data_IF_355392358282
#
_entry.id   IF_355392358282
#
_cell.length_a   1.000
_cell.length_b   1.000
_cell.length_c   1.000
_cell.angle_alpha   90.00
_cell.angle_beta   90.00
_cell.angle_gamma   90.00
#
_symmetry.space_group_name_H-M   'P 1'
#
loop_
_entity.id
_entity.type
_entity.pdbx_description
1 polymer ?
#
# COMPACT_ATOMS: atom_id res chain seq x y z
N UNK A 1 16.73 19.57 9.53
CA UNK A 1 16.63 18.42 10.51
C UNK A 1 17.02 17.42 9.59
N UNK A 2 17.67 16.33 10.14
CA UNK A 2 18.71 14.99 9.44
C UNK A 2 17.09 14.37 9.62
N UNK A 3 16.57 13.96 8.13
CA UNK A 3 15.40 13.01 7.79
C UNK A 3 16.09 11.40 7.58
N UNK A 4 15.19 10.81 8.04
CA UNK A 4 15.61 9.34 8.14
C UNK A 4 16.64 8.75 8.44
N UNK A 5 16.36 7.45 9.39
CA UNK A 5 17.35 7.10 9.93
C UNK A 5 18.18 6.24 8.53
N UNK A 6 19.38 7.00 8.88
CA UNK A 6 20.27 5.65 8.16
C UNK A 6 20.27 4.51 8.25
N UNK A 7 19.76 3.89 7.13
CA UNK A 7 19.54 2.42 7.76
C UNK A 7 20.97 1.13 7.91
N UNK A 8 20.93 0.75 8.59
CA UNK A 8 22.53 -0.12 8.93
C UNK A 8 22.50 -1.05 7.64
N UNK A 9 23.89 -0.51 6.69
CA UNK A 9 24.31 -1.34 5.72
C UNK A 9 24.79 -2.75 6.56
N UNK A 10 24.16 -3.79 6.19
CA UNK A 10 24.72 -5.06 6.35
C UNK A 10 26.68 -5.23 6.36
N UNK A 11 26.95 -5.77 6.85
CA UNK A 11 28.85 -6.19 6.91
C UNK A 11 28.95 -6.43 5.45
N UNK A 12 28.09 -6.99 4.67
CA UNK A 12 28.01 -7.04 2.76
C UNK A 12 27.91 -6.04 2.07
N UNK A 13 27.78 -4.79 3.06
CA UNK A 13 27.41 -3.47 1.79
C UNK A 13 25.72 -3.42 1.25
N UNK A 14 25.42 -4.65 1.94
CA UNK A 14 23.21 -4.76 0.85
C UNK A 14 22.85 -3.95 2.29
N UNK A 15 21.73 -3.69 1.33
CA UNK A 15 20.40 -2.89 2.22
C UNK A 15 19.39 -3.80 2.00
N UNK A 16 19.05 -3.89 3.30
CA UNK A 16 17.77 -4.72 3.23
C UNK A 16 16.04 -4.03 3.53
N UNK A 17 15.46 -4.25 3.10
CA UNK A 17 14.12 -3.11 3.19
C UNK A 17 12.78 -4.20 3.24
N UNK A 18 11.30 -4.02 3.96
CA UNK A 18 10.32 -4.12 3.87
C UNK A 18 9.47 -3.62 3.22
N UNK A 19 8.42 -3.98 2.02
CA UNK A 19 7.94 -2.79 1.17
C UNK A 19 6.35 -3.26 1.94
N UNK A 20 5.89 -2.07 2.73
CA UNK A 20 5.21 -2.71 3.79
C UNK A 20 3.49 -2.87 2.64
N UNK A 21 2.66 -3.36 2.78
CA UNK A 21 1.64 -3.07 1.92
C UNK A 21 0.90 -1.78 2.37
N UNK A 22 -0.13 -1.25 1.57
CA UNK A 22 -0.41 -0.14 2.26
C UNK A 22 -2.06 -0.13 1.92
N UNK A 23 -2.65 0.35 2.97
CA UNK A 23 -3.83 -0.34 3.20
C UNK A 23 -4.91 1.11 3.24
N UNK A 24 -5.98 1.51 2.43
CA UNK A 24 -6.86 2.14 2.43
C UNK A 24 -7.79 1.95 3.69
N UNK A 25 -8.15 2.42 4.53
CA UNK A 25 -9.39 2.26 5.60
C UNK A 25 -10.48 2.61 5.09
N UNK A 26 -10.25 3.96 3.98
CA UNK A 26 -11.81 4.52 3.85
C UNK A 26 -10.91 5.34 3.01
N UNK A 27 -11.99 5.73 1.43
CA UNK A 27 -11.84 6.26 0.29
C UNK A 27 -13.10 6.98 -0.15
N UNK A 28 -12.59 8.20 -0.41
CA UNK A 28 -13.93 8.94 -0.98
C UNK A 28 -13.56 9.47 -1.71
N UNK A 29 -14.41 9.73 -3.15
CA UNK A 29 -14.27 10.50 -4.31
C UNK A 29 -14.97 11.31 -4.22
N UNK A 30 -14.02 12.80 -4.12
CA UNK A 30 -14.78 14.35 -3.75
C UNK A 30 -14.87 15.36 -5.33
N UNK A 31 -14.44 14.43 -6.17
CA UNK A 31 -14.69 15.12 -7.38
C UNK A 31 -13.96 14.91 -8.77
N UNK A 32 -13.74 15.93 -9.98
CA UNK A 32 -12.33 15.57 -10.36
C UNK A 32 -11.85 16.63 -10.74
N UNK A 33 -10.79 16.40 -11.53
CA UNK A 33 -9.83 18.09 -11.69
C UNK A 33 -9.17 17.69 -13.15
N UNK A 34 -9.12 18.79 -13.86
CA UNK A 34 -8.63 18.76 -15.74
C UNK A 34 -7.06 17.81 -15.78
N UNK A 35 -7.05 17.45 -16.29
CA UNK A 35 -5.70 16.48 -16.74
C UNK A 35 -5.89 15.13 -17.10
N UNK A 36 -5.17 14.67 -17.91
CA UNK A 36 -5.50 12.83 -18.02
C UNK A 36 -5.57 12.91 -19.28
N UNK A 37 -7.01 12.02 -19.19
CA UNK A 37 -7.87 12.03 -20.89
C UNK A 37 -9.40 13.14 -20.44
N UNK A 38 -9.90 13.14 -21.61
CA UNK A 38 -11.01 14.17 -21.63
C UNK A 38 -12.14 13.94 -20.31
N UNK A 39 -11.82 13.00 -19.86
CA UNK A 39 -12.36 13.25 -18.60
C UNK A 39 -11.91 13.40 -17.24
N UNK A 40 -10.94 13.90 -17.30
CA UNK A 40 -10.00 14.19 -16.06
C UNK A 40 -9.60 13.53 -15.15
N UNK A 41 -9.22 13.17 -14.06
CA UNK A 41 -8.56 12.66 -13.02
C UNK A 41 -9.55 12.72 -11.80
N UNK A 42 -9.90 11.63 -11.20
CA UNK A 42 -10.62 11.73 -10.37
C UNK A 42 -9.91 12.16 -9.06
N UNK A 43 -10.56 13.05 -8.31
CA UNK A 43 -9.74 13.58 -7.04
C UNK A 43 -10.56 12.77 -5.97
N UNK A 44 -9.58 12.66 -4.69
CA UNK A 44 -10.28 11.62 -3.46
C UNK A 44 -9.27 12.28 -2.03
N UNK A 45 -10.02 11.51 -1.36
CA UNK A 45 -9.99 11.90 -0.14
C UNK A 45 -9.82 10.50 0.93
N UNK A 46 -8.67 10.36 1.21
CA UNK A 46 -8.34 8.20 2.22
C UNK A 46 -7.54 8.43 3.19
N UNK A 47 -7.88 7.84 3.55
CA UNK A 47 -7.01 7.67 5.39
C UNK A 47 -6.36 6.30 4.60
N UNK A 48 -5.04 6.07 4.71
CA UNK A 48 -3.98 5.28 4.50
C UNK A 48 -3.06 4.91 5.73
N UNK A 49 -2.83 3.94 6.36
CA UNK A 49 -2.31 3.05 6.68
C UNK A 49 -1.31 1.98 6.37
N UNK A 50 -0.47 1.16 7.17
CA UNK A 50 0.57 0.40 6.62
C UNK A 50 -0.18 -0.46 7.31
N UNK A 51 -0.08 -2.20 6.60
CA UNK A 51 0.02 -3.44 7.79
C UNK A 51 1.85 -4.10 7.85
N UNK A 52 2.34 -4.72 8.59
CA UNK A 52 3.18 -5.82 9.17
C UNK A 52 3.43 -6.43 8.27
N UNK A 53 3.01 -6.67 7.06
CA UNK A 53 3.46 -7.14 5.88
C UNK A 53 3.89 -6.37 4.57
N UNK A 54 4.71 -7.56 3.64
CA UNK A 54 4.99 -7.00 2.73
C UNK A 54 6.22 -7.55 1.75
N UNK A 55 6.37 -7.22 0.64
CA UNK A 55 7.70 -7.61 -0.32
C UNK A 55 9.12 -6.88 0.21
N UNK A 56 9.91 -7.75 -0.31
CA UNK A 56 11.41 -7.64 0.17
C UNK A 56 11.96 -6.94 -0.73
N UNK A 57 12.85 -5.74 -0.24
CA UNK A 57 13.74 -5.30 -1.44
C UNK A 57 14.81 -5.21 -0.78
N UNK A 58 15.86 -6.11 -2.03
CA UNK A 58 17.28 -6.19 -1.35
C UNK A 58 17.96 -5.78 -2.17
N UNK A 59 18.92 -4.69 -1.73
CA UNK A 59 19.99 -3.68 -2.49
C UNK A 59 21.18 -4.43 -2.50
N UNK A 60 22.60 -4.53 -3.28
CA UNK A 60 24.12 -4.81 -3.47
C UNK A 60 24.45 -3.73 -4.76
N UNK A 61 25.94 -3.29 -3.87
CA UNK A 61 26.69 -2.93 -5.37
C UNK A 61 26.73 -3.90 -6.41
N UNK A 62 26.71 -3.09 -7.72
CA UNK A 62 27.24 -3.37 -8.92
C UNK A 62 27.13 -2.53 -10.00
N UNK A 63 28.22 -2.91 -11.04
CA UNK A 63 28.44 -2.01 -12.38
C UNK A 63 27.51 -1.63 -12.89
N UNK A 64 26.39 -2.53 -13.35
CA UNK A 64 24.65 -2.08 -13.99
C UNK A 64 23.35 -2.40 -12.80
N UNK A 65 22.62 -1.76 -13.38
CA UNK A 65 21.01 -1.20 -12.91
C UNK A 65 20.72 -3.16 -13.08
N UNK A 66 20.23 -3.72 -12.49
CA UNK A 66 19.99 -5.49 -12.71
C UNK A 66 19.08 -5.72 -11.66
N UNK A 67 17.75 -5.94 -11.80
CA UNK A 67 16.69 -6.30 -10.93
C UNK A 67 16.21 -8.06 -11.21
N UNK A 68 16.52 -8.67 -10.32
CA UNK A 68 15.64 -10.25 -10.03
C UNK A 68 14.74 -10.17 -9.36
N UNK A 69 13.60 -10.49 -9.76
CA UNK A 69 12.14 -11.03 -9.14
C UNK A 69 11.95 -12.44 -8.65
N UNK A 70 11.67 -13.02 -7.46
CA UNK A 70 11.81 -14.09 -7.09
C UNK A 70 10.49 -13.75 -5.78
N UNK A 71 10.17 -14.91 -5.41
CA UNK A 71 9.03 -14.93 -4.21
C UNK A 71 7.76 -15.76 -4.98
N UNK A 72 6.65 -15.83 -4.11
CA UNK A 72 5.33 -16.82 -4.10
C UNK A 72 4.33 -16.17 -5.43
N UNK A 73 4.59 -15.08 -5.24
CA UNK A 73 3.64 -14.15 -6.51
C UNK A 73 4.22 -13.83 -7.37
N UNK A 74 5.79 -13.92 -7.63
CA UNK A 74 6.45 -13.45 -8.92
C UNK A 74 5.72 -14.20 -10.07
N UNK A 75 5.20 -15.12 -10.20
CA UNK A 75 4.73 -15.65 -11.70
C UNK A 75 3.52 -14.43 -11.92
N UNK A 76 3.27 -14.08 -11.28
CA UNK A 76 2.08 -13.25 -10.93
C UNK A 76 2.27 -11.93 -12.34
N UNK A 77 3.39 -11.40 -12.10
CA UNK A 77 4.40 -10.41 -13.11
C UNK A 77 4.32 -10.72 -14.37
N UNK A 78 3.61 -10.38 -15.18
CA UNK A 78 4.20 -10.30 -17.10
C UNK A 78 4.09 -9.21 -17.33
N UNK A 79 5.18 -8.70 -16.89
CA UNK A 79 5.55 -7.15 -17.23
C UNK A 79 7.27 -7.35 -17.71
N UNK A 80 7.44 -6.57 -18.22
CA UNK A 80 9.18 -6.69 -18.51
C UNK A 80 10.37 -6.23 -17.23
N UNK A 81 10.69 -6.37 -16.94
CA UNK A 81 12.07 -5.85 -16.30
C UNK A 81 12.18 -4.19 -15.93
N UNK A 82 11.58 -4.13 -17.03
CA UNK A 82 12.53 -2.24 -17.42
C UNK A 82 11.00 -1.34 -16.83
N UNK A 83 9.81 -2.26 -16.89
CA UNK A 83 8.54 -1.68 -17.00
C UNK A 83 7.81 -1.53 -15.22
N UNK A 84 8.88 -2.41 -14.70
CA UNK A 84 8.71 -2.91 -13.29
C UNK A 84 9.33 -1.52 -12.40
N UNK A 85 8.65 -0.64 -11.79
CA UNK A 85 8.54 0.49 -10.70
C UNK A 85 9.77 0.22 -10.17
N UNK A 86 10.61 -0.59 -9.44
CA UNK A 86 12.00 -0.83 -9.12
C UNK A 86 12.82 -0.45 -9.25
N UNK A 87 12.60 -1.18 -10.54
CA UNK A 87 13.73 -0.96 -12.00
C UNK A 87 13.78 0.48 -12.34
N UNK A 88 12.46 1.36 -12.39
CA UNK A 88 12.33 2.41 -12.92
C UNK A 88 12.57 3.60 -11.86
N UNK A 89 12.42 3.11 -10.98
CA UNK A 89 12.74 4.10 -9.38
C UNK A 89 14.24 3.89 -9.19
N UNK A 90 15.11 2.55 -9.51
CA UNK A 90 16.67 2.81 -9.36
C UNK A 90 17.08 3.67 -10.54
N UNK A 91 16.01 3.70 -11.94
CA UNK A 91 16.99 4.49 -13.29
C UNK A 91 16.80 6.12 -12.88
N UNK A 92 14.83 6.23 -12.73
CA UNK A 92 15.14 7.77 -12.06
C UNK A 92 16.12 8.31 -11.09
N UNK A 93 16.45 7.54 -10.13
CA UNK A 93 17.61 8.21 -8.81
C UNK A 93 18.46 8.31 -9.61
N UNK A 94 19.27 7.23 -10.03
CA UNK A 94 20.40 7.38 -10.99
C UNK A 94 20.91 8.65 -11.61
N UNK A 95 19.65 8.40 -12.50
CA UNK A 95 19.66 9.82 -13.46
C UNK A 95 19.63 10.99 -12.89
N UNK A 96 19.13 11.38 -11.67
CA UNK A 96 18.58 12.29 -10.99
C UNK A 96 20.50 12.74 -10.08
N UNK A 97 21.06 11.73 -9.64
CA UNK A 97 22.40 11.68 -8.18
C UNK A 97 23.13 11.78 -9.71
N UNK A 98 23.40 11.50 -10.87
CA UNK A 98 24.41 11.47 -11.91
C UNK A 98 25.11 10.69 -11.23
N UNK A 99 24.53 9.76 -10.81
CA UNK A 99 25.10 7.65 -10.15
C UNK A 99 25.43 7.20 -11.36
N UNK A 100 26.95 6.79 -11.61
CA UNK A 100 27.65 6.07 -12.62
C UNK A 100 27.52 3.98 -12.66
N UNK A 101 27.51 4.09 -11.02
CA UNK A 101 27.46 3.08 -10.37
C UNK A 101 26.19 2.31 -10.33
N UNK A 102 26.29 0.70 -10.59
CA UNK A 102 24.75 0.00 -11.07
C UNK A 102 24.35 -0.19 -9.38
N UNK A 103 23.38 -1.38 -9.24
CA UNK A 103 22.93 -1.62 -8.22
C UNK A 103 22.44 -3.15 -8.08
N UNK A 104 22.68 -4.43 -7.84
CA UNK A 104 21.47 -5.69 -8.14
C UNK A 104 20.53 -5.50 -7.49
N UNK A 105 19.94 -5.68 -7.78
CA UNK A 105 18.45 -5.35 -6.87
C UNK A 105 17.75 -6.91 -7.08
N UNK A 106 17.16 -7.20 -5.35
CA UNK A 106 16.18 -8.24 -5.59
C UNK A 106 15.20 -7.95 -5.05
N UNK A 107 14.18 -8.48 -5.61
CA UNK A 107 12.65 -8.06 -5.13
C UNK A 107 12.19 -9.41 -4.88
N UNK A 108 11.37 -9.50 -3.87
CA UNK A 108 10.78 -11.00 -3.37
C UNK A 108 9.80 -10.53 -3.23
N UNK A 109 8.62 -10.93 -3.94
CA UNK A 109 7.22 -10.65 -3.77
C UNK A 109 6.72 -12.03 -3.15
N UNK A 110 5.91 -11.30 -1.91
CA UNK A 110 4.95 -12.05 -1.07
C UNK A 110 3.25 -10.81 -1.65
N UNK A 111 3.16 -10.10 -1.85
CA UNK A 111 1.96 -9.18 -1.96
C UNK A 111 1.41 -9.82 -3.10
N UNK A 112 -0.06 -10.02 -3.16
CA UNK A 112 -0.59 -10.29 -4.47
C UNK A 112 -0.41 -8.95 -5.47
N UNK A 113 -0.56 -8.99 -7.42
CA UNK A 113 -0.22 -8.37 -8.01
C UNK A 113 -1.79 -7.81 -8.67
N UNK A 114 -1.78 -6.16 -8.59
CA UNK A 114 -2.62 -5.45 -9.07
C UNK A 114 -3.57 -5.37 -7.90
N UNK A 115 -3.54 -5.72 -6.97
CA UNK A 115 -4.25 -5.91 -5.44
C UNK A 115 -5.16 -4.71 -4.64
N UNK A 116 -4.97 -3.51 -5.42
CA UNK A 116 -5.58 -2.37 -4.34
C UNK A 116 -5.03 -1.93 -2.74
N UNK A 117 -3.49 -2.95 -2.66
CA UNK A 117 -2.68 -2.65 -1.78
C UNK A 117 -1.10 -2.26 -1.67
N UNK A 118 -1.22 -1.26 -2.84
CA UNK A 118 0.02 -0.36 -3.13
C UNK A 118 1.16 -1.04 -3.57
N UNK A 119 1.35 -2.48 -3.54
CA UNK A 119 2.65 -3.60 -3.42
C UNK A 119 3.58 -2.84 -4.17
N UNK A 120 3.59 -2.31 -5.73
CA UNK A 120 4.35 -1.80 -6.35
C UNK A 120 4.78 -0.78 -6.32
N UNK A 121 4.05 0.12 -5.48
CA UNK A 121 4.26 1.38 -5.21
C UNK A 121 5.07 1.34 -4.02
N UNK A 122 4.92 0.38 -3.11
CA UNK A 122 6.01 -0.05 -2.03
C UNK A 122 6.84 -0.34 -2.15
N UNK A 123 7.11 -1.25 -3.39
CA UNK A 123 8.20 -1.78 -3.81
C UNK A 123 9.61 -0.57 -4.03
N UNK A 124 8.52 -0.08 -5.02
CA UNK A 124 9.36 1.55 -5.38
C UNK A 124 9.69 2.60 -4.72
N UNK A 125 9.08 2.75 -3.70
CA UNK A 125 9.71 3.18 -2.36
C UNK A 125 10.80 2.91 -1.73
N UNK A 126 10.61 1.60 -1.52
CA UNK A 126 11.74 0.57 -0.52
C UNK A 126 12.83 0.89 -1.74
N UNK A 127 12.92 0.73 -2.85
CA UNK A 127 14.01 0.57 -3.70
C UNK A 127 14.62 2.05 -3.43
N UNK A 128 13.62 2.68 -3.98
CA UNK A 128 14.47 4.74 -3.18
C UNK A 128 14.83 4.59 -2.32
N UNK A 129 14.51 4.60 -1.00
CA UNK A 129 15.47 4.01 0.26
C UNK A 129 16.64 3.45 0.09
N UNK A 130 16.51 1.97 -0.37
CA UNK A 130 17.73 1.23 -0.18
C UNK A 130 18.82 1.62 -0.82
N UNK A 131 18.26 2.34 -2.46
CA UNK A 131 19.26 2.87 -3.15
C UNK A 131 19.69 4.09 -2.64
N UNK A 132 18.82 5.01 -1.89
CA UNK A 132 19.82 6.52 -1.52
C UNK A 132 21.26 5.62 -0.13
N UNK A 133 20.60 4.96 0.62
CA UNK A 133 21.28 4.40 1.57
C UNK A 133 22.66 3.28 0.40
N UNK A 134 22.68 2.94 -0.51
CA UNK A 134 23.29 2.10 -1.10
C UNK A 134 24.73 3.10 -1.40
N UNK A 135 24.17 3.78 -2.19
CA UNK A 135 24.76 4.94 -2.66
C UNK A 135 25.20 5.99 -1.70
N UNK A 136 24.89 6.37 -0.80
CA UNK A 136 24.92 7.72 -0.08
C UNK A 136 24.88 8.73 -0.60
N UNK A 137 23.49 8.52 -0.70
CA UNK A 137 22.69 9.90 -1.23
C UNK A 137 22.14 10.61 -0.31
N UNK A 138 21.39 11.85 -0.24
CA UNK A 138 20.56 12.44 0.60
C UNK A 138 20.44 13.83 -0.24
N UNK A 139 19.11 13.02 -0.76
CA UNK A 139 18.29 14.24 -1.78
C UNK A 139 17.53 14.86 -0.98
N UNK A 140 17.13 15.99 -1.42
CA UNK A 140 16.50 16.60 -0.32
C UNK A 140 14.88 15.79 -0.70
N UNK A 141 13.91 16.40 0.12
CA UNK A 141 12.79 16.03 0.60
C UNK A 141 11.83 16.04 -1.27
N UNK A 142 11.36 17.33 -1.45
CA UNK A 142 10.61 17.47 -2.66
C UNK A 142 11.22 17.01 -4.03
N UNK A 143 13.05 16.88 -4.07
CA UNK A 143 13.71 16.33 -4.99
C UNK A 143 12.76 14.42 -4.99
N UNK A 144 13.19 13.93 -3.82
CA UNK A 144 12.92 12.72 -3.55
C UNK A 144 10.91 12.61 -4.12
N UNK A 145 10.55 13.46 -3.67
CA UNK A 145 8.88 13.09 -3.45
C UNK A 145 8.81 13.24 -5.24
N UNK A 146 9.45 14.27 -6.34
CA UNK A 146 9.18 14.49 -7.34
C UNK A 146 9.42 13.14 -7.77
N UNK A 147 10.49 12.46 -7.74
CA UNK A 147 10.67 11.24 -8.42
C UNK A 147 9.57 9.96 -8.12
N UNK A 148 9.50 10.03 -7.11
CA UNK A 148 8.16 9.07 -6.50
C UNK A 148 7.07 9.32 -6.97
N UNK A 149 6.30 10.63 -7.42
CA UNK A 149 5.13 11.05 -7.76
C UNK A 149 5.61 10.47 -9.24
N UNK A 150 6.73 10.63 -10.01
CA UNK A 150 6.82 10.26 -11.54
C UNK A 150 6.85 8.77 -11.64
N UNK A 151 6.80 7.93 -11.00
CA UNK A 151 6.75 6.14 -10.91
C UNK A 151 5.04 6.37 -10.22
N UNK A 152 4.60 7.12 -9.53
CA UNK A 152 2.95 6.46 -9.69
C UNK A 152 2.80 7.31 -8.18
N UNK A 153 1.11 7.55 -8.12
CA UNK A 153 -0.02 8.51 -7.42
C UNK A 153 0.33 7.96 -6.21
N UNK A 154 0.81 6.45 -5.67
CA UNK A 154 0.68 6.00 -4.75
C UNK A 154 2.38 5.83 -3.84
N UNK A 155 3.44 6.30 -4.57
CA UNK A 155 4.69 6.28 -4.17
C UNK A 155 4.76 6.86 -3.51
N UNK A 156 4.40 8.37 -3.45
CA UNK A 156 4.87 9.19 -2.18
C UNK A 156 4.74 9.15 -0.80
N UNK A 157 3.11 8.07 -0.55
CA UNK A 157 2.99 8.10 1.08
C UNK A 157 3.38 7.01 1.33
N UNK A 158 3.84 5.58 0.72
CA UNK A 158 4.77 4.65 0.71
C UNK A 158 5.71 5.00 0.97
N UNK A 159 6.61 6.12 0.24
CA UNK A 159 7.67 6.65 0.64
C UNK A 159 7.73 7.51 1.90
N UNK A 160 6.89 8.20 2.37
CA UNK A 160 6.40 8.78 3.47
C UNK A 160 6.37 7.84 4.63
N UNK A 161 5.74 6.04 4.50
CA UNK A 161 5.40 5.31 5.46
C UNK A 161 5.06 5.67 6.87
N UNK A 162 4.13 6.64 6.89
CA UNK A 162 3.31 6.96 7.99
C UNK A 162 1.64 6.91 7.60
N UNK A 163 0.89 6.77 8.39
CA UNK A 163 -0.03 6.54 8.36
C UNK A 163 -0.47 8.26 7.97
N UNK A 164 -1.24 8.24 6.99
CA UNK A 164 -2.08 10.41 6.13
C UNK A 164 -2.91 9.80 6.03
N UNK A 165 -3.81 10.96 6.01
CA UNK A 165 -4.95 11.38 4.84
C UNK A 165 -4.13 12.05 3.44
N UNK A 166 -4.72 11.40 2.54
CA UNK A 166 -4.21 11.10 1.02
C UNK A 166 -5.31 11.96 0.25
N UNK A 167 -4.98 13.38 -0.13
CA UNK A 167 -6.35 13.85 -0.98
C UNK A 167 -5.68 14.62 -2.31
N UNK A 168 -6.44 15.49 -3.29
CA UNK A 168 -6.38 15.72 -4.70
C UNK A 168 -6.13 14.13 -5.17
N UNK A 169 -5.11 14.15 -6.31
CA UNK A 169 -5.24 12.39 -7.27
C UNK A 169 -4.59 11.38 -6.46
N UNK A 170 -4.01 11.96 -4.81
CA UNK A 170 -3.21 11.39 -4.15
C UNK A 170 -2.15 12.12 -4.24
N UNK A 171 -1.35 13.36 -4.17
CA UNK A 171 -0.42 14.11 -4.22
C UNK A 171 -0.13 14.99 -2.58
N UNK A 172 -1.29 15.08 -2.34
CA UNK A 172 -1.42 16.11 -0.80
C UNK A 172 -1.44 14.98 0.36
N UNK A 173 -0.31 14.70 0.69
CA UNK A 173 -0.45 13.54 1.99
C UNK A 173 -0.32 14.46 3.46
N UNK A 174 -1.49 14.64 4.23
CA UNK A 174 -1.36 14.84 5.71
C UNK A 174 -1.34 14.03 6.92
N UNK A 175 -0.82 14.06 7.56
CA UNK A 175 -0.02 13.05 8.73
C UNK A 175 -1.72 12.79 9.72
N UNK A 176 -1.76 11.63 9.61
CA UNK A 176 -2.65 10.96 10.68
C UNK A 176 -2.15 10.39 11.54
N UNK A 177 -2.93 9.59 12.61
CA UNK A 177 -2.94 9.07 13.52
C UNK A 177 -2.28 9.55 14.78
N UNK A 178 -1.47 8.67 15.90
CA UNK A 178 -1.44 7.46 15.36
C UNK A 178 -2.62 6.85 16.24
N UNK A 179 -2.84 5.42 15.16
CA UNK A 179 -3.88 4.52 15.93
C UNK A 179 -3.30 3.53 16.53
N UNK A 180 -4.18 2.79 17.29
CA UNK A 180 -4.13 1.98 18.68
C UNK A 180 -3.62 0.70 17.68
N UNK A 181 -3.19 0.10 18.57
CA UNK A 181 -2.88 -1.75 18.25
C UNK A 181 -4.08 -2.05 17.64
N UNK A 182 -4.12 -2.59 16.34
CA UNK A 182 -5.32 -2.85 15.60
C UNK A 182 -4.55 -4.32 14.91
N UNK A 183 -5.55 -5.31 14.69
CA UNK A 183 -5.11 -6.48 13.70
C UNK A 183 -5.79 -6.44 12.48
N UNK A 184 -5.69 -7.29 12.08
CA UNK A 184 -5.72 -7.07 10.35
C UNK A 184 -5.93 -8.31 9.87
N UNK A 185 -6.79 -9.04 9.13
CA UNK A 185 -7.01 -10.39 8.15
C UNK A 185 -7.04 -9.27 6.97
N UNK A 186 -5.85 -10.20 5.75
CA UNK A 186 -5.94 -9.06 4.20
C UNK A 186 -6.57 -10.45 3.47
N UNK A 187 -7.62 -10.06 2.72
CA UNK A 187 -8.11 -11.53 1.23
C UNK A 187 -8.11 -10.96 0.16
N UNK A 188 -7.59 -11.35 -0.46
CA UNK A 188 -7.11 -11.71 -1.97
C UNK A 188 -8.02 -12.68 -2.95
N UNK A 189 -8.71 -12.78 -3.52
CA UNK A 189 -9.30 -13.65 -3.97
C UNK A 189 -8.74 -14.23 -5.22
N UNK A 190 -6.93 -13.70 -5.67
CA UNK A 190 -6.54 -14.37 -6.48
C UNK A 190 -7.12 -13.76 -7.81
N UNK A 191 -7.91 -13.37 -8.25
CA UNK A 191 -8.10 -12.42 -9.33
C UNK A 191 -8.17 -10.69 -9.53
N UNK A 192 -7.39 -10.91 -10.95
CA UNK A 192 -6.94 -9.18 -10.99
C UNK A 192 -7.93 -8.13 -11.40
N UNK A 193 -8.30 -7.32 -10.96
CA UNK A 193 -9.27 -6.23 -11.25
C UNK A 193 -8.36 -4.75 -11.53
N UNK A 194 -8.87 -4.45 -12.69
CA UNK A 194 -8.30 -3.30 -13.39
C UNK A 194 -8.55 -1.53 -12.43
N UNK A 195 -8.00 -0.89 -11.60
CA UNK A 195 -8.39 0.19 -11.10
C UNK A 195 -8.98 1.23 -12.36
N UNK A 196 -8.30 1.25 -13.19
CA UNK A 196 -9.05 2.03 -14.72
C UNK A 196 -10.21 1.53 -14.69
N UNK A 197 -11.13 0.03 -15.10
CA UNK A 197 -12.71 -0.27 -15.13
C UNK A 197 -12.76 -0.11 -13.74
N UNK A 198 -12.32 -0.10 -12.39
CA UNK A 198 -13.52 0.34 -11.54
C UNK A 198 -13.70 1.86 -11.33
N UNK A 199 -13.00 2.85 -11.39
CA UNK A 199 -13.16 4.23 -11.91
C UNK A 199 -14.28 4.36 -12.92
N UNK A 200 -13.90 3.69 -14.28
CA UNK A 200 -14.86 3.59 -14.97
C UNK A 200 -16.00 3.55 -14.36
N UNK A 201 -16.45 1.99 -13.91
CA UNK A 201 -17.68 1.54 -13.29
C UNK A 201 -17.89 2.48 -12.46
N UNK A 202 -17.09 4.00 -12.00
CA UNK A 202 -17.75 4.33 -10.82
C UNK A 202 -18.59 5.82 -11.45
N UNK A 203 -17.62 6.19 -12.97
CA UNK A 203 -18.47 7.12 -13.72
C UNK A 203 -19.95 7.27 -14.33
N UNK A 204 -20.36 5.71 -14.51
CA UNK A 204 -21.65 5.38 -14.59
C UNK A 204 -22.87 5.75 -13.11
N UNK A 205 -22.27 5.92 -12.10
CA UNK A 205 -23.10 6.89 -11.03
C UNK A 205 -22.44 7.68 -10.38
N UNK A 206 -23.68 8.39 -9.81
CA UNK A 206 -22.83 9.73 -9.27
C UNK A 206 -22.65 9.48 -8.03
N UNK A 207 -21.09 9.73 -7.71
CA UNK A 207 -20.88 9.43 -6.07
C UNK A 207 -21.94 10.43 -5.78
N UNK A 208 -21.40 10.48 -3.94
CA UNK A 208 -21.28 11.52 -3.03
C UNK A 208 -19.97 12.20 -3.34
N UNK A 209 -19.90 12.85 -3.68
CA UNK A 209 -18.81 13.88 -3.39
C UNK A 209 -18.45 14.40 -1.95
N UNK A 210 -19.10 14.10 -1.03
CA UNK A 210 -18.28 14.39 0.27
C UNK A 210 -16.74 13.78 0.83
N UNK A 211 -15.92 14.62 1.01
CA UNK A 211 -14.87 14.25 1.78
C UNK A 211 -14.88 13.67 2.89
N UNK A 212 -13.81 12.81 3.89
CA UNK A 212 -14.04 12.70 4.57
C UNK A 212 -14.11 13.41 5.83
N UNK A 213 -14.79 13.61 7.26
CA UNK A 213 -14.81 13.94 8.46
C UNK A 213 -13.70 13.91 8.82
N UNK A 214 -12.17 14.86 9.03
CA UNK A 214 -11.32 14.07 9.27
C UNK A 214 -11.71 14.57 10.62
N UNK A 215 -12.66 15.21 11.26
CA UNK A 215 -12.99 15.25 13.22
C UNK A 215 -13.06 14.08 13.92
N UNK A 216 -13.23 13.10 12.85
CA UNK A 216 -13.55 11.73 13.46
C UNK A 216 -12.48 11.45 13.97
N UNK A 217 -11.01 11.84 13.22
CA UNK A 217 -9.55 11.27 13.56
C UNK A 217 -8.73 12.07 14.06
N UNK A 218 -9.16 13.40 14.27
CA UNK A 218 -8.59 14.20 15.30
C UNK A 218 -8.92 14.17 16.82
N UNK A 219 -9.10 12.69 17.53
CA UNK A 219 -9.18 12.41 18.68
C UNK A 219 -7.77 11.41 18.55
N UNK A 220 -7.79 10.97 19.66
CA UNK A 220 -6.74 9.59 19.86
C UNK A 220 -7.75 8.67 20.67
N UNK A 221 -7.49 7.89 19.59
CA UNK A 221 -8.32 6.49 19.82
C UNK A 221 -7.27 5.36 20.70
N UNK A 222 -8.08 4.85 21.55
CA UNK A 222 -7.92 4.15 22.97
C UNK A 222 -7.66 2.33 22.40
N UNK A 223 -8.78 2.51 21.62
CA UNK A 223 -9.03 0.82 21.09
C UNK A 223 -9.19 0.63 19.83
N UNK A 224 -9.00 -0.36 18.82
CA UNK A 224 -10.04 -0.97 17.95
C UNK A 224 -11.17 -0.88 17.26
N UNK A 225 -11.80 -0.85 18.73
CA UNK A 225 -12.89 -0.96 18.62
C UNK A 225 -14.13 1.18 18.70
N UNK A 226 -12.91 1.81 19.15
CA UNK A 226 -13.23 3.32 18.75
C UNK A 226 -12.57 3.96 17.42
N UNK A 227 -11.60 3.40 17.07
CA UNK A 227 -11.33 3.26 14.98
C UNK A 227 -11.84 2.49 14.41
N UNK A 228 -12.61 1.78 14.90
CA UNK A 228 -13.75 0.93 14.06
C UNK A 228 -14.89 1.46 13.67
N UNK A 229 -15.36 1.99 15.06
CA UNK A 229 -16.64 3.40 15.25
C UNK A 229 -16.23 4.55 14.38
N UNK A 230 -15.35 4.84 14.44
CA UNK A 230 -15.24 6.03 13.33
C UNK A 230 -15.03 5.70 11.91
N UNK A 231 -14.10 4.89 11.62
CA UNK A 231 -14.60 4.18 10.41
C UNK A 231 -15.29 3.69 9.66
N UNK A 232 -16.58 2.88 10.73
CA UNK A 232 -18.00 2.89 10.26
C UNK A 232 -18.53 4.00 9.58
N UNK A 233 -18.37 5.43 10.14
CA UNK A 233 -18.84 6.50 9.81
C UNK A 233 -18.25 7.15 8.40
N UNK A 234 -17.17 6.17 7.33
CA UNK A 234 -16.69 6.71 6.23
C UNK A 234 -17.21 5.35 5.24
N UNK A 235 -16.32 5.34 3.93
CA UNK A 235 -16.68 4.31 3.16
C UNK A 235 -15.76 4.15 1.58
N UNK A 236 -15.38 3.28 0.99
CA UNK A 236 -14.99 3.31 0.16
C UNK A 236 -16.01 3.17 -1.24
N UNK A 237 -15.45 4.52 -2.12
CA UNK A 237 -16.82 5.06 -2.86
C UNK A 237 -16.32 3.53 -3.94
N UNK A 238 -15.06 3.26 -4.01
CA UNK A 238 -14.72 1.91 -5.52
C UNK A 238 -15.43 0.78 -5.34
N UNK A 239 -15.94 0.14 -3.95
CA UNK A 239 -16.43 -0.82 -3.40
C UNK A 239 -17.13 -1.50 -4.16
N UNK A 240 -18.55 -0.73 -4.28
CA UNK A 240 -19.44 -0.88 -5.07
C UNK A 240 -19.65 -1.22 -6.60
N UNK A 241 -18.73 -0.42 -7.53
CA UNK A 241 -17.69 -0.79 -8.47
C UNK A 241 -17.54 -1.98 -8.53
N UNK A 242 -16.53 -2.04 -7.71
CA UNK A 242 -15.76 -3.16 -8.08
C UNK A 242 -16.65 -4.42 -7.47
N UNK A 243 -17.53 -4.70 -6.32
CA UNK A 243 -17.94 -5.44 -6.86
C UNK A 243 -19.55 -6.13 -7.33
N UNK A 244 -19.64 -4.73 -8.28
CA UNK A 244 -20.15 -5.29 -9.56
C UNK A 244 -19.28 -5.88 -10.75
N UNK A 245 -18.08 -5.37 -11.03
CA UNK A 245 -17.16 -6.09 -12.18
C UNK A 245 -16.77 -7.55 -11.40
N UNK A 246 -16.52 -7.45 -10.18
CA UNK A 246 -16.00 -8.51 -9.74
C UNK A 246 -16.75 -9.40 -8.33
N UNK A 247 -17.73 -10.03 -8.15
CA UNK A 247 -19.20 -10.27 -7.08
C UNK A 247 -18.07 -10.80 -6.08
N UNK A 248 -17.09 -11.60 -6.51
CA UNK A 248 -16.12 -12.47 -5.80
C UNK A 248 -15.87 -11.42 -4.37
N UNK A 249 -15.87 -10.06 -4.57
CA UNK A 249 -15.34 -9.14 -3.34
C UNK A 249 -16.50 -9.15 -2.48
N UNK A 250 -17.86 -9.13 -3.15
CA UNK A 250 -18.54 -9.22 -1.57
C UNK A 250 -18.90 -10.71 -1.04
N UNK A 251 -18.38 -12.19 -1.49
CA UNK A 251 -18.11 -13.25 -0.95
C UNK A 251 -17.21 -12.98 0.33
N UNK A 252 -15.84 -12.26 -0.27
CA UNK A 252 -14.78 -12.04 0.60
C UNK A 252 -15.33 -11.25 1.97
N UNK A 253 -16.10 -10.20 1.40
CA UNK A 253 -16.31 -9.19 2.31
C UNK A 253 -17.43 -9.66 3.71
N UNK A 254 -18.31 -10.73 2.66
CA UNK A 254 -19.35 -11.55 4.13
C UNK A 254 -18.45 -12.82 4.77
N UNK A 255 -17.33 -13.35 4.01
CA UNK A 255 -16.31 -14.22 4.96
C UNK A 255 -15.93 -13.27 5.74
N UNK A 256 -15.58 -12.28 5.64
CA UNK A 256 -15.09 -11.85 6.77
C UNK A 256 -15.68 -11.40 7.91
N UNK A 257 -16.78 -10.33 7.32
CA UNK A 257 -18.07 -9.83 8.26
C UNK A 257 -18.80 -11.10 9.22
N UNK A 258 -18.70 -12.43 8.82
CA UNK A 258 -19.55 -13.43 9.11
C UNK A 258 -18.44 -14.10 10.47
N UNK A 259 -17.08 -13.45 10.41
CA UNK A 259 -16.17 -14.47 11.46
C UNK A 259 -16.24 -13.41 13.24
N UNK A 260 -15.81 -14.08 14.03
CA UNK A 260 -16.06 -13.85 15.37
C UNK A 260 -14.84 -12.64 15.70
N UNK A 261 -15.27 -11.71 16.32
CA UNK A 261 -14.37 -10.36 16.20
C UNK A 261 -14.30 -9.75 15.39
N UNK A 262 -14.51 -9.86 14.19
CA UNK A 262 -14.48 -8.76 12.96
C UNK A 262 -15.14 -7.31 13.43
N UNK A 263 -14.72 -6.52 13.42
CA UNK A 263 -15.24 -4.80 13.72
C UNK A 263 -15.39 -4.42 12.66
N UNK A 264 -15.08 -4.57 11.65
CA UNK A 264 -15.29 -4.01 10.36
C UNK A 264 -14.71 -4.55 8.75
N UNK A 265 -15.09 -4.80 8.07
CA UNK A 265 -14.54 -5.52 6.84
C UNK A 265 -14.79 -4.17 5.71
N UNK A 266 -13.30 -4.16 5.07
CA UNK A 266 -13.56 -3.48 3.87
C UNK A 266 -13.16 -3.82 2.75
N UNK A 267 -12.88 -3.38 1.48
CA UNK A 267 -12.15 -3.42 0.32
C UNK A 267 -10.82 -1.94 0.36
N UNK A 268 -9.71 -2.50 0.41
CA UNK A 268 -8.77 -1.54 0.18
C UNK A 268 -8.69 -1.32 -1.52
N UNK A 269 -8.37 0.15 -1.56
CA UNK A 269 -8.17 1.27 -2.73
C UNK A 269 -9.44 0.65 -3.65
N UNK A 270 -8.63 0.32 -4.77
CA UNK A 270 -9.78 -0.39 -5.89
C UNK A 270 -10.05 -1.76 -5.91
N UNK A 271 -9.39 -2.73 -4.98
CA UNK A 271 -9.82 -3.76 -4.76
C UNK A 271 -8.27 -4.62 -5.64
N UNK A 272 -8.72 -5.71 -5.68
CA UNK A 272 -9.71 -6.93 -4.67
C UNK A 272 -9.19 -7.19 -3.53
N UNK A 273 -8.35 -6.65 -3.15
CA UNK A 273 -8.08 -6.51 -1.79
C UNK A 273 -9.02 -5.92 -0.53
N UNK A 274 -9.61 -7.05 0.35
CA UNK A 274 -10.29 -6.96 1.58
C UNK A 274 -9.65 -6.64 2.59
N UNK A 275 -10.16 -6.14 3.61
CA UNK A 275 -8.85 -6.49 5.26
C UNK A 275 -10.42 -6.65 6.18
N UNK A 276 -10.73 -7.15 6.95
CA UNK A 276 -11.43 -7.08 8.43
C UNK A 276 -10.49 -6.41 9.69
N UNK A 277 -10.93 -5.98 10.20
CA UNK A 277 -10.27 -5.35 11.57
C UNK A 277 -10.56 -5.99 12.88
N UNK A 278 -9.69 -6.55 13.65
CA UNK A 278 -10.05 -6.93 14.37
C UNK A 278 -8.99 -6.66 15.83
N UNK A 279 -9.60 -6.75 17.03
CA UNK A 279 -9.41 -6.31 18.37
C UNK A 279 -7.89 -6.45 18.99
N UNK A 280 -7.77 -8.18 18.72
CA UNK A 280 -6.76 -9.11 19.49
C UNK A 280 -6.08 -9.64 18.17
N UNK A 281 -5.14 -10.47 18.38
CA UNK A 281 -4.48 -11.21 17.53
C UNK A 281 -4.90 -12.49 16.91
N UNK A 282 -5.06 -13.07 18.71
CA UNK A 282 -5.97 -14.38 18.50
C UNK A 282 -7.18 -14.13 17.37
N UNK A 283 -7.92 -13.66 17.71
CA UNK A 283 -9.32 -13.31 16.83
C UNK A 283 -9.07 -13.33 15.17
N UNK A 284 -7.83 -12.61 15.04
CA UNK A 284 -7.31 -12.18 13.29
C UNK A 284 -6.71 -13.57 12.93
N UNK A 285 -6.01 -13.96 13.68
CA UNK A 285 -5.41 -15.44 13.24
C UNK A 285 -6.50 -16.35 12.97
N UNK A 286 -7.22 -17.16 14.57
CA UNK A 286 -8.40 -17.61 14.33
C UNK A 286 -9.12 -17.03 13.06
N UNK A 287 -9.49 -16.43 12.46
CA UNK A 287 -10.73 -16.06 11.15
C UNK A 287 -9.74 -15.87 10.12
N UNK A 288 -8.44 -15.64 10.49
CA UNK A 288 -7.29 -16.45 8.56
C UNK A 288 -7.73 -17.44 7.88
N UNK A 289 -7.27 -18.34 9.92
CA UNK A 289 -6.93 -20.48 9.61
C UNK A 289 -8.50 -20.51 9.25
N UNK A 290 -9.71 -20.34 9.46
CA UNK A 290 -10.96 -20.61 8.82
C UNK A 290 -11.23 -20.28 7.80
N UNK A 291 -10.84 -19.15 7.71
CA UNK A 291 -11.07 -18.89 5.92
C UNK A 291 -10.20 -19.26 5.15
N UNK A 292 -8.70 -19.64 5.29
CA UNK A 292 -7.91 -20.53 4.24
C UNK A 292 -8.61 -21.86 4.26
N UNK A 293 -9.47 -22.42 5.19
CA UNK A 293 -10.21 -23.24 5.26
C UNK A 293 -11.03 -23.27 4.49
N UNK A 294 -11.94 -22.61 4.61
CA UNK A 294 -13.01 -22.53 3.78
C UNK A 294 -13.09 -22.19 2.41
N UNK A 295 -11.84 -21.33 2.31
CA UNK A 295 -11.45 -21.08 0.39
C UNK A 295 -10.20 -20.68 0.61
N UNK A 296 -9.37 -22.31 0.31
CA UNK A 296 -7.96 -22.60 -0.08
C UNK A 296 -7.32 -22.12 -1.51
N UNK A 297 -8.20 -21.31 -2.14
CA UNK A 297 -7.48 -20.79 -3.61
C UNK A 297 -7.28 -19.03 -3.01
N UNK A 298 -7.89 -18.72 -1.90
CA UNK A 298 -7.90 -17.21 -1.26
C UNK A 298 -6.36 -16.96 -1.09
N UNK A 299 -5.92 -15.80 -0.92
CA UNK A 299 -4.35 -15.36 -0.50
C UNK A 299 -5.03 -14.81 0.33
N UNK A 300 -4.97 -15.14 2.00
CA UNK A 300 -4.98 -14.74 3.03
C UNK A 300 -3.79 -14.81 4.55
N UNK A 301 -4.17 -13.50 5.14
CA UNK A 301 -2.94 -13.56 5.77
C UNK A 301 -3.80 -12.27 7.11
N UNK A 302 -3.43 -13.16 8.56
CA UNK A 302 -3.38 -12.14 9.72
C UNK A 302 -2.18 -11.32 9.69
N UNK A 303 -2.16 -9.82 10.11
CA UNK A 303 -1.40 -9.23 10.08
C UNK A 303 -1.85 -8.50 11.28
N UNK A 304 -0.96 -6.86 11.09
CA UNK A 304 -1.12 -6.19 12.19
C UNK A 304 -1.65 -4.32 11.69
N UNK A 305 -1.95 -3.59 11.77
CA UNK A 305 -1.74 -1.95 11.44
C UNK A 305 -0.13 -1.33 12.22
N UNK A 306 0.20 -0.95 11.01
CA UNK A 306 1.43 -0.44 11.34
C UNK A 306 1.29 1.25 11.09
N UNK A 307 1.63 2.48 12.08
CA UNK A 307 1.30 3.88 11.75
C UNK A 307 2.83 4.25 11.03
N UNK A 308 3.62 3.13 11.04
CA UNK A 308 5.33 3.93 10.82
C UNK A 308 6.01 2.63 10.24
N UNK A 309 6.49 2.98 9.12
CA UNK A 309 6.96 1.47 8.43
C UNK A 309 8.35 1.46 8.31
N UNK A 310 9.29 2.59 9.15
CA UNK A 310 10.28 2.63 9.47
C UNK A 310 10.89 1.48 10.85
N UNK A 311 9.75 1.46 11.73
CA UNK A 311 9.62 0.66 13.21
C UNK A 311 9.57 -1.00 12.44
N UNK A 312 8.91 -1.03 11.78
CA UNK A 312 8.78 -2.44 10.92
C UNK A 312 10.28 -2.91 10.63
N UNK A 313 10.55 -2.08 9.72
CA UNK A 313 12.32 -2.48 9.27
C UNK A 313 13.23 -2.96 10.75
N UNK A 314 13.27 -2.47 12.12
CA UNK A 314 13.46 -2.39 13.44
C UNK A 314 13.66 -3.94 13.88
N UNK A 315 12.10 -4.34 13.59
CA UNK A 315 11.65 -5.92 13.98
C UNK A 315 11.78 -6.67 12.50
N UNK A 316 12.41 -6.65 11.42
CA UNK A 316 12.84 -7.52 11.00
C UNK A 316 14.44 -7.48 10.33
N UNK A 317 15.45 -6.79 11.10
CA UNK A 317 16.80 -6.65 11.18
C UNK A 317 17.13 -8.06 12.49
#
# INVERSE_FOLDING_TARGET
MRTAAMQDKAADGSTRLVAAAKINLCLHITGRQPGGDEQGFHTLDSLVVFAAIGDVITVRPAETIELRIDGPMADALDELVTENLVYRAAVALSAHAGIQTGANISLKKHLPVAAGIGGGSADAAAALKSLCALWDLAPDEDDLNRIALSLGADVPVCLGGKASFMSGVGEHLTAAGPFPDTHLVLINPGVALSTAEVFKALDDQSPSSSPIDHRLFAQTFTDADELASALKQCRNDLEGPASRLLPVIGDVLSSLSARPGCLLARMSGSGATCFGLFADETAAVTAADQIIYDHPDWWVVATRLVNDTDKLQELAA
#
